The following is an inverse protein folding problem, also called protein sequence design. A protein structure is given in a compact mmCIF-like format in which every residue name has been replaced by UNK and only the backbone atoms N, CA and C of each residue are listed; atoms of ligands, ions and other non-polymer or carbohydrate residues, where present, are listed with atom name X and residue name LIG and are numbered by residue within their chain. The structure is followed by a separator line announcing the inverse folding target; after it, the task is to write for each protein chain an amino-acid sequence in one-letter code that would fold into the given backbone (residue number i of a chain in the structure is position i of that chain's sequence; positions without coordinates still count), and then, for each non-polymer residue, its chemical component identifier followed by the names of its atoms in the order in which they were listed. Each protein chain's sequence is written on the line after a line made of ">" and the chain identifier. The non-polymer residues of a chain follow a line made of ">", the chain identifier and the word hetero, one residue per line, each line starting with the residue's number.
data_IF_780480222883
#
_entry.id   IF_780480222883
#
_cell.length_a   1.000
_cell.length_b   1.000
_cell.length_c   1.000
_cell.angle_alpha   90.00
_cell.angle_beta   90.00
_cell.angle_gamma   90.00
#
_symmetry.space_group_name_H-M   'P 1'
#
loop_
_entity.id
_entity.type
_entity.pdbx_description
1 polymer ?
#
# COMPACT_ATOMS: atom_id res chain seq x y z
N UNK A 1 -18.03 2.76 6.76
CA UNK A 1 -18.18 1.97 5.40
C UNK A 1 -17.23 0.87 5.45
N UNK A 2 -17.55 -0.21 5.45
CA UNK A 2 -16.36 -1.22 5.35
C UNK A 2 -15.64 -1.50 3.96
N UNK A 3 -14.51 -1.25 4.43
CA UNK A 3 -13.73 -1.67 3.48
C UNK A 3 -13.70 -2.66 1.92
N UNK A 4 -13.82 -2.34 1.05
CA UNK A 4 -14.37 -3.45 -0.34
C UNK A 4 -13.05 -4.48 -0.26
N UNK A 5 -13.78 -5.66 0.27
CA UNK A 5 -12.98 -6.94 0.53
C UNK A 5 -12.74 -7.00 -0.77
N UNK A 6 -11.12 -6.75 -1.70
CA UNK A 6 -10.76 -8.02 -2.40
C UNK A 6 -10.54 -9.34 -2.16
N UNK A 7 -11.65 -9.61 -3.02
CA UNK A 7 -12.05 -11.03 -3.05
C UNK A 7 -11.88 -11.84 -4.40
N UNK A 8 -10.90 -12.83 -4.76
CA UNK A 8 -10.22 -13.67 -5.69
C UNK A 8 -10.78 -14.77 -5.35
N UNK A 9 -11.38 -15.60 -6.72
CA UNK A 9 -11.88 -16.69 -6.69
C UNK A 9 -10.49 -18.00 -7.13
N UNK A 10 -10.26 -18.70 -6.13
CA UNK A 10 -8.99 -19.43 -6.82
C UNK A 10 -9.73 -20.96 -6.58
N UNK A 11 -9.48 -21.73 -7.51
CA UNK A 11 -10.26 -22.96 -7.56
C UNK A 11 -8.93 -23.82 -6.83
N UNK A 12 -9.95 -25.03 -5.41
CA UNK A 12 -8.92 -25.58 -4.91
C UNK A 12 -9.66 -26.75 -4.64
N UNK A 13 -9.48 -27.86 -4.54
CA UNK A 13 -10.08 -29.20 -4.89
C UNK A 13 -11.40 -29.50 -5.33
N UNK A 14 -11.20 -28.55 -7.00
CA UNK A 14 -12.81 -28.54 -7.36
C UNK A 14 -13.53 -27.24 -7.04
N UNK A 15 -13.32 -26.60 -5.47
CA UNK A 15 -14.28 -25.83 -4.73
C UNK A 15 -13.57 -24.53 -5.27
N UNK A 16 -14.60 -23.21 -5.56
CA UNK A 16 -14.15 -21.76 -5.89
C UNK A 16 -13.95 -21.51 -4.00
N UNK A 17 -12.77 -21.11 -3.41
CA UNK A 17 -12.38 -20.70 -2.20
C UNK A 17 -12.33 -19.25 -2.83
N UNK A 18 -13.12 -18.30 -1.93
CA UNK A 18 -12.72 -16.84 -1.66
C UNK A 18 -12.09 -16.26 -0.99
N UNK A 19 -10.58 -15.41 -1.53
CA UNK A 19 -9.23 -15.54 -1.35
C UNK A 19 -9.76 -13.79 -0.82
N UNK A 20 -9.34 -13.77 0.60
CA UNK A 20 -9.29 -12.34 0.96
C UNK A 20 -7.67 -11.86 0.64
N UNK A 21 -7.52 -11.64 -0.50
CA UNK A 21 -6.05 -10.47 -0.57
C UNK A 21 -5.36 -10.01 0.48
N UNK A 22 -6.41 -9.07 1.21
CA UNK A 22 -6.09 -8.25 1.90
C UNK A 22 -5.42 -8.98 3.02
N UNK A 23 -6.05 -10.10 3.62
CA UNK A 23 -5.52 -10.89 4.60
C UNK A 23 -4.58 -11.11 5.01
N UNK A 24 -3.35 -11.19 6.46
CA UNK A 24 -1.81 -10.82 6.52
C UNK A 24 -1.22 -12.46 7.15
N UNK A 25 -1.03 -13.12 6.34
CA UNK A 25 -0.92 -14.85 6.29
C UNK A 25 0.52 -15.07 6.61
N UNK A 26 1.13 -14.03 5.55
CA UNK A 26 2.82 -14.70 5.28
C UNK A 26 3.67 -13.50 6.53
N UNK A 27 4.46 -14.40 6.90
CA UNK A 27 5.55 -14.19 7.35
C UNK A 27 6.72 -13.32 6.42
N UNK A 28 7.62 -12.60 7.25
CA UNK A 28 8.76 -11.58 6.64
C UNK A 28 9.75 -12.76 5.58
N UNK A 29 9.64 -14.14 6.30
CA UNK A 29 10.46 -15.08 5.72
C UNK A 29 10.17 -15.78 4.37
N UNK A 30 8.22 -15.96 4.04
CA UNK A 30 7.59 -16.30 3.41
C UNK A 30 7.77 -14.97 2.27
N UNK A 31 7.55 -13.75 2.41
CA UNK A 31 6.93 -12.97 2.15
C UNK A 31 8.70 -12.36 1.15
N UNK A 32 9.54 -12.66 2.21
CA UNK A 32 10.93 -12.51 1.11
C UNK A 32 10.98 -13.40 -0.27
N UNK A 33 10.78 -14.34 0.45
CA UNK A 33 10.37 -16.05 -1.14
C UNK A 33 9.35 -14.95 -1.94
N UNK A 34 8.41 -14.71 -1.84
CA UNK A 34 7.22 -14.77 -2.63
C UNK A 34 7.39 -12.95 -3.63
N UNK A 35 8.54 -12.24 -3.38
CA UNK A 35 8.62 -11.23 -4.01
C UNK A 35 9.90 -10.99 -4.56
N UNK A 36 11.12 -12.61 -4.05
CA UNK A 36 12.44 -12.25 -4.29
C UNK A 36 12.82 -11.01 -4.01
N UNK A 37 12.73 -10.72 -2.47
CA UNK A 37 13.52 -9.41 -1.92
C UNK A 37 14.26 -9.93 -0.82
N UNK A 38 15.41 -9.74 -0.62
CA UNK A 38 15.88 -10.04 0.74
C UNK A 38 15.13 -9.92 1.87
N UNK A 39 14.65 -10.42 2.88
CA UNK A 39 14.71 -9.85 4.20
C UNK A 39 14.97 -8.71 4.85
N UNK A 40 16.39 -8.29 4.72
CA UNK A 40 16.53 -7.38 5.12
C UNK A 40 16.33 -5.91 4.35
N UNK A 41 15.89 -6.06 3.28
CA UNK A 41 15.49 -5.48 2.18
C UNK A 41 13.95 -4.91 2.12
N UNK A 42 13.16 -5.54 3.09
CA UNK A 42 11.92 -5.64 3.49
C UNK A 42 12.02 -4.55 4.46
N UNK A 43 12.85 -4.96 5.01
CA UNK A 43 12.90 -3.97 6.35
C UNK A 43 13.31 -2.85 6.14
N UNK A 44 13.76 -2.32 5.50
CA UNK A 44 14.20 -1.11 4.78
C UNK A 44 13.17 -0.62 4.03
N UNK A 45 12.43 -1.14 3.28
CA UNK A 45 11.40 -0.62 2.60
C UNK A 45 10.24 -0.54 3.92
N UNK A 46 9.91 -0.90 5.05
CA UNK A 46 9.18 -0.64 6.07
C UNK A 46 9.64 0.39 6.78
N UNK A 47 11.01 0.35 7.15
CA UNK A 47 11.49 1.88 8.05
C UNK A 47 11.38 3.27 7.00
N UNK A 48 11.43 2.75 5.98
CA UNK A 48 11.06 3.75 4.67
C UNK A 48 10.00 4.44 4.40
N UNK A 49 8.91 3.68 5.08
CA UNK A 49 7.13 4.29 4.73
C UNK A 49 6.85 3.36 3.31
N UNK A 50 7.34 2.60 2.81
CA UNK A 50 7.26 2.54 1.46
C UNK A 50 5.93 1.11 1.55
N UNK A 51 6.11 0.83 2.84
CA UNK A 51 5.07 -0.57 3.33
C UNK A 51 4.51 -0.42 4.77
N UNK A 52 3.03 -0.39 4.68
CA UNK A 52 3.09 -0.95 6.38
C UNK A 52 2.34 -2.60 6.47
N UNK A 53 3.34 -3.27 7.21
CA UNK A 53 3.01 -4.67 7.82
C UNK A 53 2.29 -4.88 8.81
N UNK A 54 1.29 -5.76 8.36
CA UNK A 54 0.01 -6.38 10.10
C UNK A 54 0.99 -6.66 10.79
N UNK A 55 1.37 -6.05 12.30
CA UNK A 55 2.08 -6.26 13.24
C UNK A 55 0.61 -6.97 14.63
N UNK A 56 1.38 -8.25 14.75
CA UNK A 56 0.86 -9.15 15.50
C UNK A 56 1.44 -8.91 17.07
N UNK A 57 0.77 -9.09 18.06
CA UNK A 57 1.10 -8.83 19.21
C UNK A 57 2.43 -9.57 19.85
N UNK A 58 3.06 -10.57 19.13
CA UNK A 58 4.20 -10.54 19.54
C UNK A 58 5.51 -10.48 18.91
N UNK A 59 4.92 -9.03 18.21
CA UNK A 59 6.00 -8.15 17.63
C UNK A 59 6.28 -8.59 16.06
N UNK A 60 5.90 -9.64 15.96
CA UNK A 60 6.57 -10.51 14.26
C UNK A 60 5.60 -9.78 13.29
N UNK A 61 6.41 -9.36 11.79
CA UNK A 61 5.01 -8.68 10.78
C UNK A 61 4.68 -9.88 10.36
N UNK A 62 3.54 -9.99 9.76
CA UNK A 62 2.96 -10.48 8.74
C UNK A 62 2.20 -9.55 7.52
N UNK A 63 2.32 -10.59 6.51
CA UNK A 63 2.01 -9.74 4.98
C UNK A 63 0.71 -10.39 4.56
N UNK A 64 0.18 -9.99 3.89
CA UNK A 64 -0.89 -10.21 2.95
C UNK A 64 -0.56 -10.72 1.39
N UNK A 65 -1.25 -10.96 0.65
CA UNK A 65 -1.14 -11.33 -0.79
C UNK A 65 -0.94 -9.75 -1.65
N UNK A 66 -1.44 -9.40 -1.48
CA UNK A 66 -1.40 -7.37 -1.54
C UNK A 66 -0.14 -6.30 -1.22
N UNK A 67 0.27 -7.13 -0.06
CA UNK A 67 1.30 -6.74 0.26
C UNK A 67 2.81 -7.48 -0.46
N UNK A 68 2.73 -8.39 -0.89
CA UNK A 68 3.60 -9.43 -2.07
C UNK A 68 3.43 -8.32 -3.41
N UNK A 69 2.18 -8.19 -3.98
CA UNK A 69 2.30 -7.94 -4.98
C UNK A 69 2.80 -6.08 -4.77
N UNK A 70 2.71 -5.23 -3.82
CA UNK A 70 3.18 -3.72 -3.59
C UNK A 70 5.08 -4.14 -3.84
N UNK A 71 5.22 -5.20 -2.72
CA UNK A 71 6.71 -5.53 -3.08
C UNK A 71 7.52 -5.74 -4.42
N UNK A 72 6.93 -6.37 -4.66
CA UNK A 72 7.18 -6.46 -6.44
C UNK A 72 7.15 -5.04 -7.01
N UNK A 73 6.22 -4.45 -7.18
CA UNK A 73 6.05 -3.36 -7.76
C UNK A 73 7.18 -1.89 -6.86
N UNK A 74 7.49 -2.38 -6.04
CA UNK A 74 8.55 -1.48 -5.35
C UNK A 74 10.12 -1.85 -5.72
N UNK A 75 9.91 -3.35 -5.78
CA UNK A 75 11.62 -4.00 -6.30
C UNK A 75 11.51 -3.85 -8.01
N UNK A 76 10.38 -3.38 -8.64
CA UNK A 76 10.44 -3.02 -10.35
C UNK A 76 11.27 -2.14 -10.55
N UNK A 77 10.14 -0.45 -9.69
CA UNK A 77 10.75 0.53 -9.38
C UNK A 77 11.97 0.85 -9.27
N UNK A 78 12.63 0.25 -7.95
CA UNK A 78 13.94 -0.03 -7.80
C UNK A 78 14.65 -0.50 -8.97
N UNK A 79 14.77 -1.88 -9.37
CA UNK A 79 15.54 -2.23 -9.95
C UNK A 79 15.59 -2.14 -11.59
N UNK A 80 14.62 -2.36 -12.07
CA UNK A 80 14.32 -2.23 -13.31
C UNK A 80 14.32 -0.56 -14.19
N UNK A 81 13.49 0.22 -13.01
CA UNK A 81 13.44 1.69 -13.31
C UNK A 81 14.63 2.90 -13.15
N UNK A 82 15.27 2.29 -11.80
CA UNK A 82 16.36 3.08 -11.68
C UNK A 82 15.99 4.04 -10.24
N UNK A 83 14.50 3.68 -9.83
CA UNK A 83 14.12 4.73 -8.78
C UNK A 83 15.22 4.30 -7.71
N UNK A 84 15.40 4.96 -6.46
CA UNK A 84 15.95 4.95 -4.99
C UNK A 84 14.73 5.03 -4.07
N UNK A 85 14.74 5.27 -2.84
CA UNK A 85 13.52 5.21 -1.88
C UNK A 85 12.96 6.56 -1.77
N UNK A 86 13.50 7.63 -1.84
CA UNK A 86 12.75 8.65 -1.80
C UNK A 86 12.00 8.82 -3.04
N UNK A 87 12.41 8.46 -4.42
CA UNK A 87 11.70 8.46 -5.55
C UNK A 87 10.68 7.59 -5.62
N UNK A 88 10.57 6.45 -5.40
CA UNK A 88 9.96 5.57 -5.10
C UNK A 88 8.70 6.25 -3.81
N UNK A 89 9.04 6.73 -2.79
CA UNK A 89 8.25 7.18 -1.98
C UNK A 89 7.30 9.17 -2.64
N UNK A 90 8.48 9.87 -3.11
CA UNK A 90 7.87 10.46 -4.17
C UNK A 90 6.41 10.00 -5.23
N UNK A 91 6.87 8.81 -5.67
CA UNK A 91 5.71 8.38 -7.08
C UNK A 91 4.42 7.90 -6.05
N UNK A 92 4.26 7.02 -4.37
CA UNK A 92 3.28 7.09 -3.88
C UNK A 92 2.95 8.46 -3.45
N UNK A 93 3.52 9.59 -3.16
CA UNK A 93 3.07 10.31 -2.89
C UNK A 93 1.55 10.77 -3.52
N UNK A 94 2.19 10.30 -5.13
CA UNK A 94 0.94 11.08 -6.41
C UNK A 94 -0.17 10.26 -6.11
N UNK A 95 -0.71 9.96 -4.94
CA UNK A 95 -1.64 8.75 -4.79
C UNK A 95 -2.64 9.66 -4.80
N UNK A 96 -3.49 9.80 -5.46
CA UNK A 96 -4.61 11.67 -5.46
C UNK A 96 -6.15 11.04 -3.79
N UNK A 97 -5.10 10.76 -3.05
CA UNK A 97 -6.44 10.74 -1.10
C UNK A 97 -7.24 11.15 -1.04
N UNK A 98 -7.33 12.49 -1.72
CA UNK A 98 -8.44 13.85 -1.65
C UNK A 98 -9.56 12.72 -2.79
N UNK A 99 -9.55 12.26 -4.04
CA UNK A 99 -10.06 12.16 -5.05
C UNK A 99 -10.76 10.50 -4.19
N UNK A 100 -10.01 9.67 -4.12
CA UNK A 100 -9.87 8.29 -3.52
C UNK A 100 -11.19 8.54 -1.98
N UNK A 101 -11.33 9.34 -1.67
CA UNK A 101 -11.76 9.37 -0.29
C UNK A 101 -12.71 10.81 -0.15
N UNK A 102 -12.92 11.38 -1.25
CA UNK A 102 -13.94 12.45 -1.30
C UNK A 102 -13.79 13.18 0.00
N UNK A 103 -12.92 13.58 -0.42
CA UNK A 103 -12.01 14.75 0.62
C UNK A 103 -12.61 15.99 0.67
N UNK A 104 -13.46 16.52 1.53
CA UNK A 104 -13.49 18.21 1.34
C UNK A 104 -12.60 19.14 1.34
N UNK A 105 -12.50 20.21 0.59
CA UNK A 105 -11.42 21.31 0.32
C UNK A 105 -11.11 21.64 1.87
N UNK A 106 -12.03 22.14 2.79
CA UNK A 106 -11.68 22.35 3.99
C UNK A 106 -10.77 21.62 4.76
N UNK A 107 -11.58 20.30 4.69
CA UNK A 107 -10.18 19.12 5.06
C UNK A 107 -8.84 19.22 4.60
N UNK A 108 -8.70 19.14 3.62
CA UNK A 108 -7.65 18.90 2.51
C UNK A 108 -6.96 20.28 2.65
N UNK A 109 -7.31 20.93 2.59
CA UNK A 109 -6.19 21.97 2.62
C UNK A 109 -5.30 22.51 3.86
N UNK A 110 -5.36 22.10 4.42
CA UNK A 110 -4.32 21.72 6.05
C UNK A 110 -3.90 20.16 6.05
N UNK A 111 -4.26 19.42 5.39
CA UNK A 111 -3.80 18.13 4.92
C UNK A 111 -1.90 18.09 4.86
N UNK A 112 -1.46 17.45 5.08
CA UNK A 112 0.14 17.49 4.86
C UNK A 112 0.08 16.31 3.66
N UNK A 113 -0.73 15.97 3.59
CA UNK A 113 -0.86 14.20 2.22
C UNK A 113 -0.99 15.16 1.09
N UNK A 114 -2.05 16.19 0.89
CA UNK A 114 -2.77 16.89 0.16
C UNK A 114 -1.14 18.29 -0.54
N UNK A 115 -0.98 18.69 0.87
CA UNK A 115 -0.36 20.29 0.50
C UNK A 115 1.21 19.56 0.19
N UNK A 116 2.31 18.71 0.69
CA UNK A 116 3.17 18.14 -0.12
C UNK A 116 3.33 16.46 -0.67
N UNK A 117 4.69 16.79 -1.71
CA UNK A 117 4.60 15.28 -2.28
C UNK A 117 5.28 14.49 -2.61
N UNK A 118 6.33 14.60 -1.11
CA UNK A 118 7.55 13.69 -0.72
C UNK A 118 7.14 12.43 0.07
N UNK A 119 5.92 12.51 0.46
CA UNK A 119 5.52 11.54 1.14
C UNK A 119 4.10 11.19 0.70
N UNK A 120 3.55 9.50 0.77
CA UNK A 120 1.88 8.84 0.76
C UNK A 120 1.18 9.56 1.92
N UNK A 121 0.05 9.74 1.78
CA UNK A 121 -0.98 10.08 2.60
C UNK A 121 -0.30 8.99 3.96
N UNK A 122 -0.29 7.82 3.73
CA UNK A 122 -0.60 7.23 5.04
C UNK A 122 1.32 7.56 6.20
N UNK A 123 2.43 7.84 5.78
CA UNK A 123 3.38 8.51 6.53
C UNK A 123 3.37 10.32 6.57
N UNK A 124 2.29 10.71 5.95
CA UNK A 124 1.96 12.30 6.18
C UNK A 124 1.63 12.37 7.68
N UNK A 125 2.70 13.22 8.64
CA UNK A 125 2.20 13.52 10.12
C UNK A 125 1.32 14.23 10.35
N UNK A 126 0.83 15.08 9.49
CA UNK A 126 -0.53 15.90 9.74
C UNK A 126 -1.71 15.43 8.74
N UNK A 127 -2.42 15.01 9.18
CA UNK A 127 -3.93 14.30 8.08
C UNK A 127 -4.94 15.26 8.48
N UNK A 128 -5.80 15.61 7.68
CA UNK A 128 -7.56 16.10 7.33
C UNK A 128 -8.24 14.90 8.55
N UNK A 129 -9.15 15.36 8.83
CA UNK A 129 -9.92 15.22 10.01
C UNK A 129 -10.55 13.46 9.71
N UNK A 130 -11.11 13.10 8.45
CA UNK A 130 -10.98 12.08 7.38
C UNK A 130 -10.28 10.64 8.01
N UNK A 131 -8.86 11.10 8.28
CA UNK A 131 -7.59 10.17 8.08
C UNK A 131 -7.13 10.48 9.07
N UNK A 132 -7.09 11.21 10.22
CA UNK A 132 -5.58 11.25 11.12
C UNK A 132 -6.20 10.22 12.09
N UNK A 133 -7.43 9.29 12.37
CA UNK A 133 -7.36 8.54 12.95
C UNK A 133 -7.05 7.03 12.93
N UNK A 134 -7.26 6.97 11.42
CA UNK A 134 -7.70 5.77 10.42
C UNK A 134 -6.45 4.76 10.66
N UNK A 135 -6.28 3.17 10.34
CA UNK A 135 -5.03 2.54 10.10
C UNK A 135 -5.07 2.63 9.00
N UNK A 136 -3.94 3.55 8.41
CA UNK A 136 -3.71 3.34 6.90
C UNK A 136 -3.27 2.31 6.00
N UNK A 137 -2.93 1.19 7.14
CA UNK A 137 -3.12 -0.26 6.11
C UNK A 137 -4.54 -0.92 5.74
N UNK A 138 -5.34 -0.61 6.49
CA UNK A 138 -7.25 -0.80 5.77
C UNK A 138 -7.53 0.34 5.03
N UNK A 139 -6.89 1.21 4.73
CA UNK A 139 -7.28 2.13 3.98
C UNK A 139 -7.48 1.59 2.29
N UNK A 140 -8.36 2.25 1.89
CA UNK A 140 -8.56 2.22 -0.20
C UNK A 140 -7.37 3.00 -0.71
N UNK A 141 -7.06 4.15 0.12
CA UNK A 141 -5.93 4.47 -0.81
C UNK A 141 -4.57 3.69 -0.91
N UNK A 142 -4.18 3.65 0.22
CA UNK A 142 -3.15 2.69 0.42
C UNK A 142 -3.01 1.16 -0.70
N UNK A 143 -4.63 0.71 -0.62
CA UNK A 143 -4.60 -0.31 -1.38
C UNK A 143 -4.79 -0.02 -3.14
N UNK A 144 -5.00 1.38 -3.19
CA UNK A 144 -5.01 1.78 -4.62
C UNK A 144 -4.29 1.18 -5.71
N UNK A 145 -2.85 0.78 -5.26
CA UNK A 145 -1.87 0.46 -5.95
C UNK A 145 -1.17 -1.00 -5.91
N UNK A 146 -1.51 -1.30 -7.12
CA UNK A 146 -1.06 -3.13 -7.31
C UNK A 146 0.41 -3.12 -8.80
N UNK A 147 0.62 -4.18 -8.73
CA UNK A 147 1.68 -4.49 -9.96
C UNK A 147 1.13 -4.09 -11.39
N UNK A 148 -0.27 -4.13 -11.70
CA UNK A 148 -1.11 -4.52 -13.12
C UNK A 148 -1.30 -2.73 -13.37
N UNK A 149 -2.03 -2.26 -12.07
CA UNK A 149 -2.58 -0.75 -12.04
C UNK A 149 -1.43 0.52 -12.03
N UNK A 150 -0.51 0.05 -11.47
CA UNK A 150 0.24 1.26 -11.35
C UNK A 150 -0.16 2.84 -11.46
N UNK A 151 0.49 4.25 -10.97
CA UNK A 151 -0.04 4.64 -10.41
C UNK A 151 -0.73 5.52 -11.72
N UNK A 152 -0.43 5.71 -13.31
CA UNK A 152 -0.94 6.15 -14.14
C UNK A 152 -2.18 5.91 -14.27
N UNK A 153 -2.72 4.25 -14.29
CA UNK A 153 -3.95 3.62 -14.34
C UNK A 153 -4.83 4.60 -13.32
N UNK A 154 -4.27 5.09 -11.79
CA UNK A 154 -5.36 5.34 -10.29
C UNK A 154 -5.64 6.54 -11.27
N UNK A 155 -4.83 7.43 -12.27
CA UNK A 155 -4.77 8.65 -12.29
C UNK A 155 -6.09 9.00 -13.57
N UNK A 156 -5.63 7.81 -14.64
CA UNK A 156 -6.72 7.76 -15.69
C UNK A 156 -7.85 7.53 -15.39
N UNK A 157 -8.13 6.38 -14.13
CA UNK A 157 -9.99 6.43 -13.61
C UNK A 157 -10.28 7.08 -12.85
N UNK A 158 -9.90 8.57 -12.47
CA UNK A 158 -10.18 9.80 -12.05
C UNK A 158 -10.52 10.55 -13.63
N UNK A 159 -10.40 10.59 -14.04
CA UNK A 159 -10.59 11.58 -15.34
C UNK A 159 -11.93 11.24 -16.46
#
# INVERSE_FOLDING_TARGET
>A
MKPNRQMTTRKQNGKNVEEDCNMPVYTLGIASQLSEIPAHSIRQYIDEGLIIPFKLESKRHLFSRNDIDRLKLIRSLIRNKGLNFSGVRALMAMIPCWSIRECPEEDRSSCGAYTENFQPCWEASEKGRHCRNENCRDCEVYHALDIDTGIKTVLKSLL
#
